data_IF_259466906573
#
_entry.id   IF_259466906573
#
_cell.length_a   1.000
_cell.length_b   1.000
_cell.length_c   1.000
_cell.angle_alpha   90.00
_cell.angle_beta   90.00
_cell.angle_gamma   90.00
#
_symmetry.space_group_name_H-M   'P 1'
#
loop_
_entity.id
_entity.type
_entity.pdbx_description
1 polymer ?
#
# COMPACT_ATOMS: atom_id res chain seq x y z
N UNK A 1 -16.76 -0.22 14.21
CA UNK A 1 -16.28 -1.36 14.18
C UNK A 1 -15.37 -1.49 13.15
N UNK A 2 -14.05 -0.95 12.86
CA UNK A 2 -13.41 -0.74 11.67
C UNK A 2 -13.16 -2.52 11.87
N UNK A 3 -12.38 -2.85 10.54
CA UNK A 3 -11.73 -4.17 9.90
C UNK A 3 -11.08 -3.59 8.72
N UNK A 4 -9.87 -4.24 8.50
CA UNK A 4 -8.78 -3.64 7.40
C UNK A 4 -8.75 -5.39 7.18
N UNK A 5 -8.27 -5.23 5.65
CA UNK A 5 -7.26 -6.82 5.37
C UNK A 5 -6.11 -6.18 4.55
N UNK A 6 -5.11 -6.46 5.35
CA UNK A 6 -4.01 -5.68 3.98
C UNK A 6 -3.54 -7.23 3.43
N UNK A 7 -2.49 -7.27 2.92
CA UNK A 7 -2.48 -7.80 1.67
C UNK A 7 -0.23 -8.57 2.38
N UNK A 8 0.21 -7.46 2.90
CA UNK A 8 1.28 -7.89 3.35
C UNK A 8 1.69 -6.71 4.48
N UNK A 9 3.23 -7.57 5.65
CA UNK A 9 3.63 -6.44 6.83
C UNK A 9 4.91 -6.59 6.02
N UNK A 10 5.69 -5.16 6.30
CA UNK A 10 6.93 -5.19 6.52
C UNK A 10 7.84 -5.05 7.90
N UNK A 11 8.44 -6.02 8.40
CA UNK A 11 8.91 -5.63 9.71
C UNK A 11 10.56 -5.31 9.91
N UNK A 12 10.62 -4.00 10.59
CA UNK A 12 11.63 -3.64 10.12
C UNK A 12 13.01 -4.06 11.76
N UNK A 13 14.22 -3.99 11.10
CA UNK A 13 14.89 -4.42 12.36
C UNK A 13 14.45 -3.68 13.85
N UNK A 14 14.15 -2.68 13.80
CA UNK A 14 13.30 -1.97 15.27
C UNK A 14 11.91 -2.70 15.78
N UNK A 15 11.84 -3.48 15.15
CA UNK A 15 10.33 -4.30 15.58
C UNK A 15 9.12 -3.71 14.59
N UNK A 16 9.18 -2.07 14.39
CA UNK A 16 7.99 -1.19 13.83
C UNK A 16 7.74 -1.85 12.57
N UNK A 17 6.11 -1.39 12.49
CA UNK A 17 5.67 -2.74 11.07
C UNK A 17 5.18 -1.32 10.42
N UNK A 18 5.58 -1.58 8.95
CA UNK A 18 4.72 -1.03 7.66
C UNK A 18 3.64 -1.74 7.05
N UNK A 19 3.19 -1.14 6.61
CA UNK A 19 1.71 -1.93 5.93
C UNK A 19 2.42 -2.09 4.44
N UNK A 20 2.16 -3.06 3.29
CA UNK A 20 3.04 -3.28 2.13
C UNK A 20 1.65 -3.74 1.25
N UNK A 21 1.22 -3.02 -0.14
CA UNK A 21 -0.14 -3.03 -0.68
C UNK A 21 0.54 -3.18 -1.85
N UNK A 22 -0.44 -4.28 -2.66
CA UNK A 22 0.49 -4.62 -4.60
C UNK A 22 -0.73 -4.20 -5.29
N UNK A 23 -0.01 -3.34 -6.14
CA UNK A 23 -1.18 -2.70 -7.39
C UNK A 23 -0.39 -2.87 -8.37
N UNK A 24 -1.44 -3.52 -9.25
CA UNK A 24 -1.48 -3.83 -10.91
C UNK A 24 -1.92 -2.80 -11.50
N UNK A 25 -0.81 -2.02 -12.78
CA UNK A 25 -1.83 -0.78 -13.15
C UNK A 25 -1.45 -1.12 -14.76
N UNK A 26 -2.22 -0.98 -15.70
CA UNK A 26 -2.19 -0.86 -17.33
C UNK A 26 -1.75 0.57 -18.04
N UNK A 27 -2.05 1.90 -16.53
CA UNK A 27 -1.49 2.96 -16.97
C UNK A 27 0.07 3.26 -17.52
N UNK A 28 0.78 3.73 -18.48
CA UNK A 28 1.85 4.28 -18.39
C UNK A 28 3.28 4.23 -17.32
N UNK A 29 1.98 5.32 -16.15
CA UNK A 29 2.95 5.77 -15.24
C UNK A 29 2.05 5.24 -13.94
N UNK A 30 2.77 4.41 -12.77
CA UNK A 30 1.73 4.20 -11.48
C UNK A 30 1.37 5.12 -10.52
N UNK A 31 0.31 5.92 -9.87
CA UNK A 31 -0.18 7.22 -9.30
C UNK A 31 -0.96 6.06 -8.22
N UNK A 32 -0.75 6.87 -7.30
CA UNK A 32 -1.53 6.97 -5.69
C UNK A 32 -2.63 7.92 -5.86
N UNK A 33 -3.53 7.03 -5.04
CA UNK A 33 -4.48 8.02 -5.45
C UNK A 33 -4.90 7.97 -3.76
N UNK A 34 -6.03 9.20 -3.72
CA UNK A 34 -6.27 9.93 -2.58
C UNK A 34 -7.01 8.56 -1.38
N UNK A 35 -8.06 7.83 -2.22
CA UNK A 35 -8.50 6.34 -1.69
C UNK A 35 -6.75 5.73 -1.10
N UNK A 36 -6.36 5.15 -2.36
CA UNK A 36 -5.07 4.38 -1.67
C UNK A 36 -4.44 5.08 -0.46
N UNK A 37 -4.33 6.01 -0.70
CA UNK A 37 -3.68 6.99 0.76
C UNK A 37 -4.48 6.52 1.96
N UNK A 38 -5.96 6.77 2.01
CA UNK A 38 -7.00 6.44 2.93
C UNK A 38 -6.90 5.35 3.65
N UNK A 39 -6.74 3.83 2.55
CA UNK A 39 -6.44 2.77 2.66
C UNK A 39 -4.96 2.78 3.62
N UNK A 40 -4.00 2.95 3.19
CA UNK A 40 -2.77 2.64 4.01
C UNK A 40 -3.06 3.10 5.22
N UNK A 41 -3.66 4.44 5.47
CA UNK A 41 -3.85 5.49 6.92
C UNK A 41 -4.54 4.47 7.62
N UNK A 42 -5.74 3.97 6.95
CA UNK A 42 -6.71 2.82 7.68
C UNK A 42 -6.01 1.57 8.51
N UNK A 43 -5.31 0.99 7.24
CA UNK A 43 -4.74 -0.32 7.84
C UNK A 43 -3.42 0.24 9.28
N UNK A 44 -2.59 1.15 9.02
CA UNK A 44 -1.69 1.74 10.20
C UNK A 44 -2.33 2.43 11.36
N UNK A 45 -3.79 2.92 11.15
CA UNK A 45 -4.51 2.94 12.70
C UNK A 45 -4.70 2.09 13.16
N UNK A 46 -5.56 0.54 12.30
CA UNK A 46 -5.63 -0.78 12.41
C UNK A 46 -4.64 -1.45 13.45
N UNK A 47 -3.19 -1.54 12.98
CA UNK A 47 -2.34 -1.81 13.38
C UNK A 47 -1.74 -1.13 14.97
N UNK A 48 -1.85 0.07 15.04
CA UNK A 48 -1.48 0.75 16.19
C UNK A 48 -2.80 0.56 17.04
N UNK A 49 -3.92 0.61 16.52
CA UNK A 49 -4.59 0.14 17.64
C UNK A 49 -4.82 -1.32 18.51
N UNK A 50 -4.39 -1.77 17.71
CA UNK A 50 -3.70 -3.71 18.08
C UNK A 50 -2.75 -3.88 18.66
N UNK A 51 -2.19 -2.44 19.31
CA UNK A 51 -0.73 -2.40 20.20
C UNK A 51 0.49 -2.99 19.54
N UNK A 52 0.20 -2.37 18.15
CA UNK A 52 2.00 -2.71 17.47
C UNK A 52 2.46 -1.52 17.52
N UNK A 53 3.42 -1.29 17.57
CA UNK A 53 4.74 -0.51 16.97
C UNK A 53 4.09 0.34 15.63
N UNK A 54 4.58 1.18 14.65
CA UNK A 54 4.15 1.42 13.51
C UNK A 54 5.23 2.55 12.84
N UNK A 55 6.05 2.23 11.34
CA UNK A 55 6.62 3.41 10.84
C UNK A 55 5.85 4.14 10.67
N UNK A 56 6.37 5.36 10.50
CA UNK A 56 5.96 6.54 9.40
C UNK A 56 5.65 6.27 7.88
N UNK A 57 5.55 5.13 7.64
CA UNK A 57 6.33 5.06 5.68
C UNK A 57 5.07 3.89 5.72
N UNK A 58 4.07 3.68 4.67
CA UNK A 58 3.54 2.31 3.84
C UNK A 58 4.41 2.23 2.82
N UNK A 59 4.40 0.99 2.55
CA UNK A 59 5.02 1.06 0.62
C UNK A 59 3.37 0.32 -0.34
N UNK A 60 3.66 0.83 -0.89
CA UNK A 60 2.99 -0.04 -2.66
C UNK A 60 4.03 -0.74 -3.71
N UNK A 61 3.89 -1.68 -3.81
CA UNK A 61 4.56 -2.87 -5.12
C UNK A 61 3.73 -2.46 -5.96
N UNK A 62 4.13 -1.80 -7.14
CA UNK A 62 3.14 -1.91 -8.47
C UNK A 62 3.96 -2.86 -9.07
N UNK A 63 3.02 -3.52 -9.82
CA UNK A 63 3.30 -3.89 -11.41
C UNK A 63 2.64 -3.28 -12.38
N UNK A 64 3.43 -2.29 -13.21
CA UNK A 64 3.04 -1.61 -14.00
C UNK A 64 3.37 -2.41 -15.48
N UNK A 65 2.28 -2.74 -16.23
CA UNK A 65 2.46 -3.51 -17.58
C UNK A 65 3.46 -3.02 -18.37
N UNK A 66 3.93 -3.77 -19.33
CA UNK A 66 5.55 -3.47 -20.21
C UNK A 66 4.61 -3.60 -20.97
N UNK A 67 4.09 -2.12 -22.01
CA UNK A 67 3.87 -2.23 -23.34
C UNK A 67 4.76 -2.32 -24.38
N UNK A 68 6.28 -2.66 -24.39
CA UNK A 68 7.04 -2.51 -25.25
C UNK A 68 6.91 -3.74 -25.85
N UNK A 69 5.93 -5.18 -25.58
CA UNK A 69 6.01 -6.30 -26.54
C UNK A 69 4.49 -6.01 -27.53
N UNK A 70 4.78 -5.28 -28.20
CA UNK A 70 3.72 -4.80 -29.22
C UNK A 70 3.24 -5.88 -29.72
N UNK A 71 2.47 -7.02 -29.41
CA UNK A 71 1.46 -7.75 -29.10
C UNK A 71 0.75 -8.54 -27.86
N UNK A 72 -0.45 -8.36 -27.90
CA UNK A 72 -0.87 -9.43 -26.70
C UNK A 72 -0.96 -10.68 -26.46
N UNK A 73 -0.35 -11.51 -25.84
CA UNK A 73 -0.14 -13.00 -26.43
C UNK A 73 -0.53 -14.29 -25.50
N UNK A 74 -2.13 -13.89 -25.19
CA UNK A 74 -2.68 -13.98 -23.58
C UNK A 74 -1.77 -13.81 -22.60
N UNK A 75 -0.24 -12.87 -22.80
CA UNK A 75 0.42 -12.74 -21.31
C UNK A 75 0.63 -11.45 -21.21
N UNK A 76 0.73 -10.61 -19.84
CA UNK A 76 1.25 -9.86 -19.86
C UNK A 76 2.40 -9.77 -18.87
N UNK A 77 3.18 -8.53 -19.10
CA UNK A 77 4.34 -9.03 -18.40
C UNK A 77 4.48 -7.40 -17.89
N UNK A 78 5.27 -7.54 -16.68
CA UNK A 78 5.16 -6.14 -15.70
C UNK A 78 6.55 -5.95 -15.16
N UNK A 79 6.70 -4.72 -14.74
CA UNK A 79 8.02 -3.96 -14.34
C UNK A 79 7.55 -3.93 -12.88
N UNK A 80 7.92 -4.07 -12.08
CA UNK A 80 8.15 -3.81 -10.78
C UNK A 80 8.53 -2.79 -10.27
N UNK A 81 8.13 -1.88 -9.64
CA UNK A 81 8.38 -0.64 -8.83
C UNK A 81 7.89 -0.46 -7.45
N UNK A 82 8.55 -0.12 -6.27
CA UNK A 82 8.33 0.21 -5.06
C UNK A 82 8.10 1.93 -4.90
N UNK A 83 6.83 2.03 -4.48
CA UNK A 83 6.55 3.51 -3.80
C UNK A 83 6.63 3.58 -2.48
N UNK A 84 7.20 4.08 -1.60
CA UNK A 84 6.48 4.90 -0.25
C UNK A 84 6.20 5.88 -0.09
N UNK A 85 5.21 6.20 0.88
CA UNK A 85 4.05 7.09 1.37
C UNK A 85 3.82 7.22 2.23
N UNK A 86 4.40 8.33 3.44
CA UNK A 86 3.96 8.85 4.68
C UNK A 86 2.67 8.46 4.85
N UNK A 87 2.19 7.80 6.13
CA UNK A 87 0.87 7.64 6.59
C UNK A 87 0.53 8.89 7.21
N UNK A 88 -0.95 8.70 7.51
CA UNK A 88 -1.54 9.93 8.32
C UNK A 88 -2.55 9.17 8.91
N UNK A 89 -2.68 7.91 9.82
CA UNK A 89 -4.08 7.40 10.69
C UNK A 89 -5.09 8.43 11.46
N UNK A 90 -4.91 9.80 11.46
CA UNK A 90 -5.31 10.74 12.64
C UNK A 90 -6.62 11.20 12.75
N UNK A 91 -6.76 10.95 11.22
CA UNK A 91 -7.82 11.47 11.14
C UNK A 91 -8.78 10.22 11.09
N UNK A 92 -8.26 9.13 11.44
CA UNK A 92 -9.53 7.83 11.13
C UNK A 92 -9.76 7.54 12.61
N UNK A 93 -8.99 8.14 13.54
CA UNK A 93 -9.44 8.35 14.83
C UNK A 93 -11.05 9.14 14.84
N UNK A 94 -10.67 10.27 14.58
CA UNK A 94 -11.64 11.24 14.47
C UNK A 94 -12.60 10.90 13.80
N UNK A 95 -13.17 9.52 13.22
CA UNK A 95 -14.32 9.53 12.62
C UNK A 95 -15.05 8.11 13.14
N UNK A 96 -13.75 6.97 13.93
CA UNK A 96 -14.63 5.77 14.82
C UNK A 96 -15.19 6.21 15.78
N UNK A 97 -15.01 7.19 16.40
CA UNK A 97 -15.51 7.81 17.87
C UNK A 97 -16.36 8.74 17.60
#
# INVERSE_FOLDING_TARGET
MLYGAVDDILEFADGSLAVVDYKSTGSKEPHIYDDYQKQMDVYTYLLNKNGFEVSDKAYFVFFVVDKSVGKFDKKLNFNEEVRDIKVDPSWVAQVEE
#
